data_IF_092965696905
#
_entry.id   IF_092965696905
#
_cell.length_a   1.000
_cell.length_b   1.000
_cell.length_c   1.000
_cell.angle_alpha   90.00
_cell.angle_beta   90.00
_cell.angle_gamma   90.00
#
_symmetry.space_group_name_H-M   'P 1'
#
loop_
_entity.id
_entity.type
_entity.pdbx_description
1 polymer ?
#
# COMPACT_ATOMS: atom_id res chain seq x y z
N UNK A 1 2.40 12.44 9.42
CA UNK A 1 2.99 11.22 8.86
C UNK A 1 3.77 10.91 9.58
N UNK A 2 3.54 9.42 9.98
CA UNK A 2 4.22 8.90 10.85
C UNK A 2 5.43 7.95 10.48
N UNK A 3 6.42 7.76 11.47
CA UNK A 3 7.76 7.19 10.93
C UNK A 3 7.72 5.92 10.42
N UNK A 4 6.78 4.83 10.41
CA UNK A 4 6.80 3.99 9.54
C UNK A 4 6.16 4.04 7.90
N UNK A 5 5.81 5.02 7.84
CA UNK A 5 4.93 5.60 6.69
C UNK A 5 6.39 6.65 5.70
N UNK A 6 6.95 7.29 6.50
CA UNK A 6 8.17 7.87 6.07
C UNK A 6 9.32 7.11 5.70
N UNK A 7 9.36 6.24 6.75
CA UNK A 7 10.66 5.22 6.80
C UNK A 7 10.51 4.03 5.99
N UNK A 8 9.61 3.68 6.27
CA UNK A 8 9.37 2.02 5.39
C UNK A 8 8.03 2.41 4.28
N UNK A 9 7.02 2.41 4.43
CA UNK A 9 6.03 2.12 3.33
C UNK A 9 6.33 3.34 2.18
N UNK A 10 6.33 4.53 2.45
CA UNK A 10 6.75 5.24 0.87
C UNK A 10 7.84 4.98 0.32
N UNK A 11 9.15 4.87 0.81
CA UNK A 11 10.42 4.07 0.33
C UNK A 11 10.27 2.62 -0.16
N UNK A 12 9.18 1.94 0.46
CA UNK A 12 9.01 0.66 0.19
C UNK A 12 7.82 0.88 -1.46
N UNK A 13 7.14 1.62 -1.32
CA UNK A 13 6.30 1.69 -2.43
C UNK A 13 7.28 2.19 -3.39
N UNK A 14 8.14 3.36 -3.64
CA UNK A 14 8.47 4.02 -4.38
C UNK A 14 9.93 2.82 -5.04
N UNK A 15 10.80 2.22 -4.35
CA UNK A 15 11.58 1.04 -4.96
C UNK A 15 10.67 0.21 -5.63
N UNK A 16 9.70 -0.33 -5.32
CA UNK A 16 8.44 -1.52 -5.95
C UNK A 16 8.57 -0.85 -7.25
N UNK A 17 8.16 0.36 -7.38
CA UNK A 17 8.23 0.89 -9.02
C UNK A 17 9.20 0.35 -10.14
N UNK A 18 10.28 0.08 -9.49
CA UNK A 18 11.48 -0.22 -10.75
C UNK A 18 11.39 -1.29 -10.99
N UNK A 19 10.11 -2.61 -10.78
CA UNK A 19 9.62 -3.89 -11.42
C UNK A 19 9.51 -3.79 -12.52
N UNK A 20 9.38 -4.82 -13.16
CA UNK A 20 8.72 -4.58 -14.96
C UNK A 20 7.26 -4.07 -15.01
N UNK A 21 6.99 -5.02 -14.15
CA UNK A 21 5.32 -4.80 -13.71
C UNK A 21 4.66 -3.85 -12.72
N UNK A 22 3.83 -3.35 -13.27
CA UNK A 22 3.42 -2.39 -12.11
C UNK A 22 2.17 -1.84 -11.95
N UNK A 23 1.23 -1.34 -11.25
CA UNK A 23 0.04 -1.06 -11.43
C UNK A 23 0.12 0.63 -12.62
N UNK A 24 -1.22 0.52 -13.30
CA UNK A 24 -1.25 1.26 -13.76
C UNK A 24 -1.81 2.78 -13.37
N UNK A 25 -2.06 2.90 -12.28
CA UNK A 25 -2.55 4.47 -11.54
C UNK A 25 -1.68 3.56 -10.18
N UNK A 26 -1.64 4.85 -9.46
CA UNK A 26 -1.29 5.08 -7.94
C UNK A 26 -1.76 5.83 -7.41
N UNK A 27 -2.23 6.16 -6.28
CA UNK A 27 -3.05 7.07 -6.09
C UNK A 27 -2.35 6.95 -3.94
N UNK A 28 -2.42 8.25 -3.56
CA UNK A 28 -2.10 8.34 -2.31
C UNK A 28 -3.02 9.35 -1.06
N UNK A 29 -3.60 8.57 0.35
CA UNK A 29 -4.07 9.07 1.14
C UNK A 29 -3.76 9.41 2.27
N UNK A 30 -3.95 10.61 2.84
CA UNK A 30 -3.58 11.19 4.34
C UNK A 30 -4.37 10.68 5.01
N UNK A 31 -4.20 9.89 6.34
CA UNK A 31 -5.39 9.39 6.58
C UNK A 31 -5.88 10.63 7.87
N UNK A 32 -4.84 11.57 8.55
CA UNK A 32 -4.79 12.16 9.49
C UNK A 32 -5.00 13.41 8.89
N UNK A 33 -5.58 13.85 8.09
CA UNK A 33 -5.73 14.97 7.14
C UNK A 33 -6.83 14.92 6.20
N UNK A 34 -7.00 13.96 5.09
CA UNK A 34 -8.39 13.86 4.37
C UNK A 34 -8.96 12.43 5.11
N UNK A 35 -10.14 12.73 6.03
CA UNK A 35 -10.60 12.47 6.51
C UNK A 35 -11.82 11.60 5.15
N UNK A 36 -12.67 12.58 4.12
CA UNK A 36 -13.24 11.71 3.68
C UNK A 36 -12.66 10.44 2.71
N UNK A 37 -11.56 11.47 1.62
CA UNK A 37 -11.09 10.05 0.59
C UNK A 37 -10.02 9.04 1.67
N UNK A 38 -9.74 9.19 3.29
CA UNK A 38 -9.71 8.35 3.47
C UNK A 38 -10.75 7.09 4.13
N UNK A 39 -11.93 7.80 4.23
CA UNK A 39 -13.21 6.69 4.43
C UNK A 39 -13.60 6.30 3.23
N UNK A 40 -13.71 6.66 2.23
CA UNK A 40 -14.02 6.31 0.69
C UNK A 40 -12.86 5.13 0.34
N UNK A 41 -11.53 5.28 0.86
CA UNK A 41 -10.65 4.01 0.96
C UNK A 41 -11.05 2.98 1.78
N UNK A 42 -11.49 2.86 2.66
CA UNK A 42 -11.36 2.37 3.88
C UNK A 42 -12.65 0.95 3.61
N UNK A 43 -13.36 1.66 2.78
CA UNK A 43 -14.76 1.17 1.96
C UNK A 43 -14.36 0.10 1.53
N UNK A 44 -13.64 0.81 0.41
CA UNK A 44 -12.94 -0.18 -0.52
C UNK A 44 -12.34 -1.31 -0.67
N UNK A 45 -11.72 -1.28 0.98
CA UNK A 45 -10.33 -2.06 1.75
C UNK A 45 -11.24 -3.07 2.46
N UNK A 46 -12.42 -3.25 2.67
CA UNK A 46 -13.65 -4.03 3.15
C UNK A 46 -13.16 -5.27 2.87
N UNK A 47 -13.18 -6.28 3.89
CA UNK A 47 -13.86 -6.35 5.06
C UNK A 47 -12.36 -6.13 5.93
N UNK A 48 -11.00 -5.93 5.34
CA UNK A 48 -9.85 -5.05 6.30
C UNK A 48 -9.99 -3.96 7.19
N UNK A 49 -9.79 -4.35 8.36
CA UNK A 49 -10.00 -2.87 9.48
C UNK A 49 -9.42 -2.26 8.81
N UNK A 50 -9.71 -0.72 9.65
CA UNK A 50 -8.35 0.68 9.04
C UNK A 50 -7.55 0.28 10.09
N UNK A 51 -6.30 0.29 8.79
CA UNK A 51 -4.80 0.35 9.35
C UNK A 51 -3.99 1.50 8.69
N UNK A 52 -3.36 2.01 9.15
CA UNK A 52 -2.13 3.38 8.84
C UNK A 52 -0.69 3.11 9.75
N UNK A 53 0.17 3.26 8.71
CA UNK A 53 0.35 2.99 6.98
C UNK A 53 0.03 1.73 6.69
N UNK A 54 -0.80 1.65 5.73
CA UNK A 54 -1.28 0.07 4.74
C UNK A 54 -0.97 0.48 3.13
N UNK A 55 -0.94 -0.22 2.88
CA UNK A 55 -1.05 -0.19 0.90
C UNK A 55 -1.99 -1.33 0.27
N UNK A 56 -2.49 -1.28 -0.26
CA UNK A 56 -3.32 -1.75 -1.11
C UNK A 56 -3.36 -1.85 -2.43
N UNK A 57 -3.76 -3.23 -3.45
CA UNK A 57 -3.40 -3.35 -4.85
C UNK A 57 -5.19 -3.69 -5.26
N UNK A 58 -5.48 -3.14 -5.77
CA UNK A 58 -6.77 -3.35 -6.43
C UNK A 58 -6.59 -3.94 -8.27
N UNK A 59 -7.41 -4.77 -8.64
CA UNK A 59 -7.29 -5.10 -10.65
C UNK A 59 -8.97 -5.58 -10.73
N UNK A 60 -8.91 -4.63 -11.43
CA UNK A 60 -10.13 -4.46 -12.31
C UNK A 60 -11.10 -4.32 -10.60
N UNK A 61 -11.15 -3.10 -10.08
CA UNK A 61 -11.85 -2.77 -8.93
C UNK A 61 -11.89 -4.06 -7.64
N UNK A 62 -11.23 -4.70 -7.99
CA UNK A 62 -11.37 -6.17 -6.92
C UNK A 62 -9.73 -5.85 -5.89
N UNK A 63 -9.69 -5.91 -4.44
CA UNK A 63 -8.80 -5.87 -3.81
C UNK A 63 -8.03 -7.26 -3.93
N UNK A 64 -6.86 -7.35 -4.23
CA UNK A 64 -6.12 -8.26 -4.57
C UNK A 64 -5.04 -8.54 -3.77
N UNK A 65 -4.32 -8.09 -2.98
CA UNK A 65 -3.25 -7.27 -2.03
C UNK A 65 -3.46 -6.81 -1.09
N UNK A 66 -2.91 -6.75 -0.01
CA UNK A 66 -2.86 -5.85 1.52
C UNK A 66 -1.84 -6.32 2.07
N UNK A 67 -1.64 -5.20 1.95
CA UNK A 67 -0.19 -4.72 3.28
C UNK A 67 -0.97 -3.84 4.48
N UNK A 68 -1.19 -4.47 5.65
CA UNK A 68 -1.16 -3.42 6.90
C UNK A 68 -0.46 -3.25 7.48
N UNK A 69 -0.36 -2.39 8.44
CA UNK A 69 0.39 -1.61 9.46
C UNK A 69 1.58 -2.73 9.99
N UNK A 70 1.01 -3.94 10.20
CA UNK A 70 1.71 -4.81 10.92
C UNK A 70 2.46 -5.52 9.61
N UNK A 71 2.39 -5.62 8.51
CA UNK A 71 3.50 -6.21 7.84
C UNK A 71 4.05 -4.70 7.42
N UNK A 72 4.18 -3.94 7.76
CA UNK A 72 4.97 -2.55 7.38
C UNK A 72 5.79 -1.99 8.74
N UNK A 73 5.68 -1.79 9.79
CA UNK A 73 6.17 -1.49 11.10
C UNK A 73 7.17 -2.15 11.08
N UNK A 74 8.18 -1.81 11.59
CA UNK A 74 9.77 -2.72 12.25
C UNK A 74 9.93 -3.24 10.42
N UNK A 75 9.53 -3.36 9.40
CA UNK A 75 10.12 -3.62 8.19
C UNK A 75 10.92 -2.98 7.41
N UNK A 76 12.18 -3.42 6.85
CA UNK A 76 12.98 -2.35 5.68
C UNK A 76 12.23 -2.23 4.45
N UNK A 77 12.62 -1.26 4.07
CA UNK A 77 11.90 -0.74 2.73
C UNK A 77 12.06 -1.50 1.50
N UNK A 78 13.16 -2.26 1.34
CA UNK A 78 13.58 -3.22 0.50
C UNK A 78 12.68 -4.54 0.79
N UNK A 79 12.44 -5.46 1.82
CA UNK A 79 11.28 -6.02 2.19
C UNK A 79 9.70 -5.62 1.82
N UNK A 80 9.22 -4.55 2.14
CA UNK A 80 8.14 -4.22 1.59
C UNK A 80 8.06 -4.32 -0.40
N UNK A 81 9.19 -3.41 -0.42
CA UNK A 81 9.50 -3.52 -1.87
C UNK A 81 9.24 -4.51 -2.21
N UNK A 82 10.10 -6.22 -1.91
CA UNK A 82 10.04 -7.35 -2.61
C UNK A 82 8.46 -7.77 -2.25
N UNK A 83 7.85 -7.47 -1.58
CA UNK A 83 6.26 -8.19 -1.32
C UNK A 83 5.51 -7.58 -2.22
N UNK A 84 5.39 -6.05 -2.14
CA UNK A 84 4.52 -5.39 -4.15
C UNK A 84 5.22 -6.24 -4.67
N UNK A 85 6.32 -6.26 -5.35
CA UNK A 85 7.05 -6.73 -6.63
C UNK A 85 6.24 -7.73 -6.66
N UNK A 86 6.07 -8.65 -6.04
CA UNK A 86 5.62 -10.42 -6.69
C UNK A 86 4.29 -9.92 -6.74
N UNK A 87 3.56 -9.32 -5.67
CA UNK A 87 2.09 -9.04 -5.97
C UNK A 87 1.99 -8.28 -7.56
N UNK A 88 2.84 -7.54 -7.63
CA UNK A 88 2.62 -7.08 -8.94
C UNK A 88 2.58 -8.10 -10.07
N UNK A 89 4.06 -8.69 -10.10
CA UNK A 89 4.12 -10.18 -11.23
C UNK A 89 3.05 -11.00 -10.92
N UNK A 90 2.54 -11.38 -10.06
CA UNK A 90 0.97 -12.07 -10.23
C UNK A 90 -0.10 -11.54 -10.74
N UNK A 91 -0.34 -10.21 -10.40
CA UNK A 91 -1.50 -9.54 -10.82
C UNK A 91 -1.67 -8.18 -11.89
N UNK A 92 -0.41 -7.90 -12.01
CA UNK A 92 -0.58 -6.85 -13.18
C UNK A 92 0.28 -7.21 -14.84
#
# INVERSE_FOLDING_TARGET
VCGCAAANARPGVIASLSNSKTPTNLATVFAGVDKEATDKARYHMAPFPPSSPCVALFKDGELVHMLERHHIEGRPAELISANLQDAFNENC
#
